data_IF_789341005905
#
_entry.id   IF_789341005905
#
_cell.length_a   1.000
_cell.length_b   1.000
_cell.length_c   1.000
_cell.angle_alpha   90.00
_cell.angle_beta   90.00
_cell.angle_gamma   90.00
#
_symmetry.space_group_name_H-M   'P 1'
#
loop_
_entity.id
_entity.type
_entity.pdbx_description
1 polymer ?
#
# COMPACT_ATOMS: atom_id res chain seq x y z
N UNK A 1 -9.02 -16.52 -16.12
CA UNK A 1 -9.04 -15.51 -15.46
C UNK A 1 -8.57 -15.67 -14.40
N UNK A 2 -7.28 -15.05 -13.95
CA UNK A 2 -6.52 -14.47 -12.78
C UNK A 2 -7.16 -14.17 -11.73
N UNK A 3 -6.82 -14.87 -10.81
CA UNK A 3 -7.24 -14.13 -9.45
C UNK A 3 -6.70 -13.51 -8.52
N UNK A 4 -6.64 -12.04 -8.09
CA UNK A 4 -5.77 -11.14 -7.65
C UNK A 4 -6.08 -11.37 -5.92
N UNK A 5 -5.08 -11.30 -5.28
CA UNK A 5 -5.13 -11.21 -3.62
C UNK A 5 -4.53 -10.04 -3.45
N UNK A 6 -5.47 -8.72 -2.59
CA UNK A 6 -4.78 -7.62 -2.51
C UNK A 6 -4.92 -7.54 -1.27
N UNK A 7 -3.66 -6.99 -0.34
CA UNK A 7 -3.72 -6.41 1.15
C UNK A 7 -3.44 -4.76 1.11
N UNK A 8 -3.96 -4.02 1.40
CA UNK A 8 -3.79 -2.53 1.87
C UNK A 8 -3.94 -2.48 3.58
N UNK A 9 -2.07 -2.20 3.57
CA UNK A 9 -1.55 -2.04 5.02
C UNK A 9 -2.13 -0.51 5.64
N UNK A 10 -2.85 0.14 5.94
CA UNK A 10 -3.04 1.01 6.65
C UNK A 10 -3.10 1.21 7.63
N UNK A 11 -2.90 2.29 8.48
CA UNK A 11 -1.95 2.83 9.92
C UNK A 11 -3.26 2.76 10.82
N UNK A 12 -5.02 2.35 10.03
CA UNK A 12 -5.74 2.59 10.87
C UNK A 12 -6.94 1.10 10.88
N UNK A 13 -6.80 0.57 9.41
CA UNK A 13 -7.02 -0.38 9.41
C UNK A 13 -6.72 -1.55 7.76
N UNK A 14 -6.35 -2.79 7.99
CA UNK A 14 -5.61 -3.45 6.94
C UNK A 14 -7.35 -3.63 5.79
N UNK A 15 -7.46 -3.16 4.42
CA UNK A 15 -8.62 -3.53 3.98
C UNK A 15 -7.68 -4.90 2.86
N UNK A 16 -8.27 -6.08 2.77
CA UNK A 16 -7.56 -7.45 1.90
C UNK A 16 -8.87 -7.67 1.33
N UNK A 17 -8.71 -8.09 0.33
CA UNK A 17 -9.67 -8.63 -1.11
C UNK A 17 -9.02 -9.34 -2.19
N UNK A 18 -9.84 -9.62 -2.79
CA UNK A 18 -9.70 -10.90 -3.99
C UNK A 18 -10.50 -10.01 -5.14
N UNK A 19 -9.67 -9.50 -6.27
CA UNK A 19 -10.34 -9.34 -7.43
C UNK A 19 -9.52 -9.86 -8.79
N UNK A 20 -10.48 -9.45 -9.71
CA UNK A 20 -10.36 -10.06 -11.03
C UNK A 20 -9.64 -9.43 -11.80
N UNK A 21 -8.68 -9.57 -13.22
CA UNK A 21 -7.85 -8.58 -14.51
C UNK A 21 -8.39 -7.33 -14.65
N UNK A 22 -9.76 -7.22 -14.46
CA UNK A 22 -10.62 -5.85 -14.71
C UNK A 22 -11.43 -5.19 -13.36
N UNK A 23 -10.51 -5.39 -12.68
CA UNK A 23 -10.66 -4.36 -11.41
C UNK A 23 -12.21 -4.78 -10.53
N UNK A 24 -12.98 -5.83 -10.93
CA UNK A 24 -13.97 -6.16 -9.82
C UNK A 24 -13.20 -7.16 -8.65
N UNK A 25 -14.11 -6.18 -7.80
CA UNK A 25 -14.11 -6.66 -6.10
C UNK A 25 -14.58 -8.18 -6.23
N UNK A 26 -14.26 -9.20 -6.01
CA UNK A 26 -14.61 -10.53 -5.77
C UNK A 26 -15.24 -10.54 -4.29
N UNK A 27 -14.36 -10.41 -3.36
CA UNK A 27 -14.84 -10.56 -2.33
C UNK A 27 -13.75 -9.43 -1.38
N UNK A 28 -13.92 -9.05 0.23
CA UNK A 28 -13.03 -7.96 0.46
C UNK A 28 -13.56 -8.02 2.25
N UNK A 29 -12.60 -7.77 2.88
CA UNK A 29 -12.74 -7.53 4.36
C UNK A 29 -11.99 -6.46 5.18
N UNK A 30 -12.10 -5.58 5.88
CA UNK A 30 -11.60 -4.57 6.61
C UNK A 30 -10.89 -4.87 7.79
N UNK A 31 -9.78 -4.94 8.45
CA UNK A 31 -9.19 -5.79 9.56
C UNK A 31 -8.94 -4.55 10.28
N UNK A 32 -8.86 -4.19 11.61
CA UNK A 32 -8.29 -3.14 12.75
C UNK A 32 -6.74 -3.55 12.90
N UNK A 33 -6.06 -2.24 12.22
CA UNK A 33 -4.68 -2.27 12.40
C UNK A 33 -4.36 -2.01 14.08
N UNK A 34 -3.84 -3.42 14.76
CA UNK A 34 -3.79 -3.41 15.76
C UNK A 34 -2.18 -3.53 16.06
N UNK A 35 -1.84 -4.59 17.05
CA UNK A 35 -0.15 -5.30 17.12
C UNK A 35 -0.02 -6.32 15.74
N UNK A 36 1.15 -6.12 15.13
CA UNK A 36 1.46 -7.19 14.16
C UNK A 36 0.99 -8.68 14.23
N UNK A 37 1.22 -9.17 15.21
CA UNK A 37 0.39 -10.34 15.37
C UNK A 37 -0.95 -10.46 15.67
N UNK A 38 -1.44 -9.78 16.16
CA UNK A 38 -3.01 -9.89 15.90
C UNK A 38 -3.90 -9.69 14.63
N UNK A 39 -3.27 -8.53 14.33
CA UNK A 39 -3.55 -8.36 12.66
C UNK A 39 -3.54 -9.03 11.44
N UNK A 40 -1.79 -9.23 11.41
CA UNK A 40 -1.39 -10.35 10.67
C UNK A 40 -2.19 -12.13 11.03
N UNK A 41 -2.32 -12.45 12.33
CA UNK A 41 -3.19 -13.67 12.24
C UNK A 41 -4.88 -13.31 11.51
N UNK A 42 -5.47 -12.67 11.48
CA UNK A 42 -6.67 -12.12 10.96
C UNK A 42 -6.56 -11.88 9.40
N UNK A 43 -5.21 -11.55 8.84
CA UNK A 43 -5.09 -11.43 7.81
C UNK A 43 -4.86 -13.12 6.86
N UNK A 44 -3.60 -13.58 7.68
CA UNK A 44 -3.77 -14.88 7.32
C UNK A 44 -5.01 -15.93 7.25
N UNK A 45 -5.90 -15.45 8.11
CA UNK A 45 -7.32 -16.58 8.28
C UNK A 45 -8.38 -15.81 7.23
N UNK A 46 -8.32 -14.96 6.66
CA UNK A 46 -9.10 -14.30 6.09
C UNK A 46 -8.38 -14.95 4.48
N UNK A 47 -6.99 -15.29 4.00
CA UNK A 47 -6.49 -15.76 2.77
C UNK A 47 -6.59 -17.26 2.92
N UNK A 48 -6.36 -17.96 3.84
CA UNK A 48 -6.16 -19.67 3.92
C UNK A 48 -6.72 -20.19 2.72
N UNK A 49 -8.42 -20.31 3.01
CA UNK A 49 -8.89 -21.33 2.45
C UNK A 49 -9.03 -20.33 0.99
N UNK A 50 -8.49 -19.30 0.27
CA UNK A 50 -8.81 -19.13 -0.81
C UNK A 50 -7.88 -19.20 -1.32
N UNK A 51 -8.46 -19.22 -3.08
CA UNK A 51 -7.29 -19.63 -4.06
C UNK A 51 -6.92 -18.34 -4.71
N UNK A 52 -5.68 -18.10 -5.35
CA UNK A 52 -5.34 -17.15 -5.68
C UNK A 52 -4.16 -16.97 -6.32
N UNK A 53 -3.95 -16.19 -7.82
CA UNK A 53 -2.59 -16.94 -8.69
C UNK A 53 -1.67 -15.45 -8.14
N UNK A 54 -1.56 -14.46 -7.66
CA UNK A 54 -1.11 -13.47 -7.33
C UNK A 54 -1.32 -12.81 -6.24
N UNK A 55 -0.66 -11.68 -5.41
CA UNK A 55 -0.82 -10.77 -4.32
C UNK A 55 -0.58 -9.63 -4.19
N UNK A 56 -0.71 -8.40 -4.77
CA UNK A 56 -0.49 -7.19 -4.36
C UNK A 56 -0.50 -7.01 -3.22
N UNK A 57 0.81 -6.21 -2.55
CA UNK A 57 0.58 -5.52 -1.53
C UNK A 57 0.78 -3.96 -1.35
N UNK A 58 -0.52 -3.03 -0.68
CA UNK A 58 0.36 -1.73 -0.81
C UNK A 58 0.14 -1.29 0.84
N UNK A 59 1.15 -0.54 1.46
CA UNK A 59 1.70 -0.55 2.72
C UNK A 59 1.93 0.97 3.41
N UNK A 60 1.13 1.46 4.21
CA UNK A 60 1.55 2.48 5.06
C UNK A 60 3.05 2.71 5.07
N UNK A 61 3.95 3.52 4.97
CA UNK A 61 4.98 4.25 5.14
C UNK A 61 6.02 4.13 6.74
N UNK A 62 6.94 4.64 6.71
CA UNK A 62 7.70 4.41 5.73
C UNK A 62 8.27 2.67 5.46
N UNK A 63 8.44 2.42 4.11
CA UNK A 63 8.84 0.53 3.74
C UNK A 63 9.87 0.82 2.96
N UNK A 64 10.22 -0.69 2.66
CA UNK A 64 11.05 -1.14 1.52
C UNK A 64 10.86 -1.35 0.82
N UNK A 65 10.42 -1.07 -0.57
CA UNK A 65 10.23 -1.47 -1.73
C UNK A 65 11.08 -1.83 -3.47
N UNK A 66 12.26 -1.80 -2.67
CA UNK A 66 13.67 -2.06 -3.29
C UNK A 66 14.10 -3.78 -2.85
N UNK A 67 13.31 -4.11 -4.48
CA UNK A 67 13.84 -5.23 -4.24
C UNK A 67 15.61 -5.70 -4.47
N UNK A 68 15.76 -7.19 -3.78
CA UNK A 68 17.14 -7.45 -3.59
C UNK A 68 18.08 -6.84 -2.30
N UNK A 69 17.09 -5.96 -1.96
CA UNK A 69 17.64 -5.05 -0.45
C UNK A 69 17.54 -6.38 0.76
N UNK A 70 18.33 -5.82 1.77
CA UNK A 70 18.17 -6.48 2.70
C UNK A 70 16.81 -6.75 3.25
N UNK A 71 15.76 -5.54 3.52
CA UNK A 71 14.63 -5.21 4.45
C UNK A 71 13.66 -4.99 2.96
N UNK A 72 13.97 -5.71 2.31
CA UNK A 72 12.90 -5.66 1.20
C UNK A 72 11.62 -6.37 2.05
N UNK A 73 10.60 -5.63 1.73
CA UNK A 73 8.94 -5.97 2.03
C UNK A 73 9.17 -5.99 3.64
N UNK A 74 9.89 -4.97 4.08
CA UNK A 74 9.62 -4.07 5.52
C UNK A 74 9.05 -2.45 5.80
N UNK A 75 7.86 -2.85 6.55
CA UNK A 75 8.04 -1.62 7.03
C UNK A 75 8.75 -1.05 8.01
N UNK A 76 9.52 -0.08 7.87
CA UNK A 76 10.99 0.14 8.61
C UNK A 76 10.64 1.31 9.57
N UNK A 77 11.16 2.20 9.79
CA UNK A 77 11.23 2.82 11.07
C UNK A 77 9.98 3.66 11.03
N UNK A 78 8.45 3.40 11.18
CA UNK A 78 7.34 4.09 11.64
C UNK A 78 6.65 4.43 12.80
N UNK A 79 5.94 5.58 13.07
CA UNK A 79 5.53 6.10 14.09
C UNK A 79 4.42 5.05 14.45
N UNK A 80 3.95 4.42 13.38
CA UNK A 80 2.66 3.59 14.27
C UNK A 80 3.35 2.35 15.03
N UNK A 81 2.48 2.43 16.01
CA UNK A 81 3.03 1.53 16.90
C UNK A 81 3.69 -0.20 16.71
N UNK A 82 4.69 -0.56 17.27
CA UNK A 82 4.49 -2.25 17.25
C UNK A 82 4.94 -2.74 15.62
N UNK A 83 4.79 -1.67 14.64
CA UNK A 83 5.16 -1.98 13.11
C UNK A 83 6.87 -1.56 12.74
N UNK A 84 7.24 -0.86 13.44
CA UNK A 84 8.59 -0.50 13.12
C UNK A 84 9.68 -1.51 12.94
N UNK A 85 10.42 -1.81 11.62
CA UNK A 85 11.04 -2.78 11.55
C UNK A 85 10.55 -4.36 11.22
N UNK A 86 8.83 -4.11 10.33
CA UNK A 86 8.37 -5.28 10.47
C UNK A 86 8.40 -5.94 9.16
N UNK A 87 8.66 -7.50 8.72
CA UNK A 87 8.41 -8.08 7.83
C UNK A 87 7.40 -8.40 7.26
N UNK A 88 6.70 -7.45 6.47
CA UNK A 88 5.38 -7.59 5.76
C UNK A 88 5.21 -9.02 4.90
N UNK A 89 5.84 -8.58 4.01
CA UNK A 89 6.08 -9.57 3.07
C UNK A 89 6.86 -10.94 3.48
N UNK A 90 7.81 -10.97 4.35
CA UNK A 90 8.26 -12.36 4.78
C UNK A 90 6.90 -12.80 5.61
N UNK A 91 6.85 -12.49 6.05
CA UNK A 91 5.41 -12.85 7.06
C UNK A 91 4.36 -13.22 6.14
N UNK A 92 3.33 -12.88 5.23
CA UNK A 92 2.66 -13.35 4.04
C UNK A 92 3.68 -14.82 3.16
N UNK A 93 4.60 -14.90 3.03
CA UNK A 93 5.28 -15.42 2.24
C UNK A 93 5.58 -16.94 3.21
N UNK A 94 5.11 -17.13 4.64
CA UNK A 94 5.28 -17.82 5.12
C UNK A 94 4.06 -18.43 5.31
N UNK A 95 3.21 -18.88 4.43
CA UNK A 95 1.92 -18.85 4.51
C UNK A 95 1.19 -19.09 2.92
N UNK A 96 1.58 -18.29 2.15
CA UNK A 96 0.94 -18.46 0.34
C UNK A 96 2.29 -17.86 -0.31
N UNK A 97 2.16 -19.71 -0.80
CA UNK A 97 3.32 -19.96 -2.26
C UNK A 97 3.16 -19.06 -3.29
N UNK A 98 2.97 -17.83 -3.73
CA UNK A 98 2.42 -17.27 -5.03
C UNK A 98 3.32 -15.87 -4.80
N UNK A 99 3.95 -15.43 -6.32
CA UNK A 99 4.23 -14.48 -6.32
C UNK A 99 3.74 -13.01 -5.90
N UNK A 100 4.16 -12.08 -5.09
CA UNK A 100 4.00 -10.93 -4.32
C UNK A 100 4.80 -9.63 -4.81
N UNK A 101 3.89 -8.24 -5.05
CA UNK A 101 4.25 -7.12 -5.33
C UNK A 101 4.14 -6.56 -4.18
N UNK A 102 5.20 -5.81 -3.64
CA UNK A 102 5.25 -4.74 -2.37
C UNK A 102 5.52 -3.28 -2.82
N UNK A 103 4.58 -2.58 -2.54
CA UNK A 103 4.78 -1.06 -2.52
C UNK A 103 3.82 0.03 -1.65
N UNK A 104 4.28 1.08 -1.57
CA UNK A 104 3.09 1.98 -0.87
C UNK A 104 1.36 1.77 -1.35
N UNK A 105 0.71 1.97 -0.21
CA UNK A 105 -0.50 1.97 -0.23
C UNK A 105 -1.08 3.22 -1.14
N UNK A 106 -0.54 4.46 -1.25
CA UNK A 106 -0.63 5.44 -2.42
C UNK A 106 -0.35 5.15 -3.70
N UNK A 107 0.80 4.24 -4.15
CA UNK A 107 1.22 3.99 -5.30
C UNK A 107 0.87 3.22 -6.05
N UNK A 108 0.33 1.98 -4.81
CA UNK A 108 -1.44 0.91 -5.37
C UNK A 108 -2.31 1.73 -5.52
N UNK A 109 -2.98 2.65 -4.81
CA UNK A 109 -4.27 3.48 -5.57
C UNK A 109 -3.55 4.19 -6.99
N UNK A 110 -2.62 5.09 -7.04
CA UNK A 110 -2.55 5.71 -7.64
C UNK A 110 -2.34 5.12 -9.39
N UNK A 111 -1.83 3.62 -9.19
CA UNK A 111 -1.79 2.60 -10.52
C UNK A 111 -2.88 1.95 -10.67
N UNK A 112 -4.08 2.14 -9.72
CA UNK A 112 -5.97 1.65 -9.75
C UNK A 112 -6.67 2.45 -10.58
N UNK A 113 -6.41 4.08 -9.94
CA UNK A 113 -6.61 4.81 -10.90
C UNK A 113 -6.27 5.26 -11.82
N UNK A 114 -5.23 4.82 -12.44
CA UNK A 114 -4.14 5.04 -13.77
C UNK A 114 -5.22 3.90 -14.65
N UNK A 115 -5.29 2.61 -14.06
CA UNK A 115 -5.62 1.29 -15.09
C UNK A 115 -7.38 1.08 -14.65
N UNK A 116 -8.03 1.73 -13.51
CA UNK A 116 -9.80 1.17 -13.61
C UNK A 116 -10.62 2.34 -13.21
N UNK A 117 -10.00 3.29 -12.80
CA UNK A 117 -10.36 4.76 -12.45
C UNK A 117 -10.21 6.09 -13.20
N UNK A 118 -10.28 7.51 -12.76
CA UNK A 118 -10.41 8.34 -13.38
C UNK A 118 -8.77 8.91 -13.97
N UNK A 119 -7.81 7.89 -13.68
CA UNK A 119 -6.41 8.16 -14.34
C UNK A 119 -6.45 7.27 -15.77
N UNK A 120 -7.60 6.56 -16.22
CA UNK A 120 -7.57 5.62 -17.45
C UNK A 120 -7.25 6.20 -18.37
N UNK A 121 -6.25 6.32 -19.19
CA UNK A 121 -5.91 6.81 -20.64
C UNK A 121 -5.22 8.18 -20.27
N UNK A 122 -4.72 8.16 -19.30
CA UNK A 122 -3.47 9.37 -19.16
C UNK A 122 -2.08 8.37 -18.83
N UNK A 123 -1.01 9.43 -19.35
CA UNK A 123 -0.16 8.78 -18.86
C UNK A 123 0.93 8.66 -17.87
N UNK A 124 0.29 9.72 -17.39
CA UNK A 124 0.83 10.54 -15.80
C UNK A 124 -0.50 10.24 -14.69
N UNK A 125 -0.24 9.80 -14.01
CA UNK A 125 -1.65 10.04 -13.06
C UNK A 125 -0.85 10.12 -11.62
N UNK A 126 -1.46 11.46 -10.76
CA UNK A 126 -1.22 11.74 -9.06
C UNK A 126 -2.34 11.12 -8.47
N UNK A 127 -2.52 10.30 -7.12
CA UNK A 127 -3.25 10.23 -6.35
C UNK A 127 -2.87 10.82 -4.96
N UNK A 128 -3.64 11.97 -4.78
CA UNK A 128 -3.32 12.23 -3.43
C UNK A 128 -4.55 12.38 -2.36
N UNK A 129 -4.44 11.24 -1.23
CA UNK A 129 -4.99 11.28 0.05
C UNK A 129 -4.56 12.36 1.43
N UNK A 130 -6.36 12.65 1.28
CA UNK A 130 -5.76 13.62 2.60
C UNK A 130 -6.79 13.14 3.50
N UNK A 131 -6.24 12.73 4.75
CA UNK A 131 -7.19 12.15 6.25
C UNK A 131 -6.18 12.14 7.30
N UNK A 132 -6.13 11.66 7.94
CA UNK A 132 -5.29 11.91 9.44
C UNK A 132 -3.59 12.43 9.40
N UNK A 133 -3.12 12.14 7.71
CA UNK A 133 -2.26 12.96 7.43
C UNK A 133 -2.06 13.01 6.06
N UNK A 134 -1.80 13.58 5.18
CA UNK A 134 -1.74 13.69 3.55
C UNK A 134 -0.14 13.06 2.93
N UNK A 135 -0.77 11.88 2.53
CA UNK A 135 -0.01 11.00 1.24
C UNK A 135 0.16 11.20 -0.43
N UNK A 136 0.71 10.63 -1.01
CA UNK A 136 0.26 11.14 -2.27
C UNK A 136 1.43 9.70 -3.02
N UNK A 137 1.06 9.21 -4.58
CA UNK A 137 1.57 8.17 -5.11
C UNK A 137 1.28 8.77 -6.83
N UNK A 138 2.34 8.54 -7.36
CA UNK A 138 2.21 8.28 -9.01
C UNK A 138 2.70 7.49 -9.71
N UNK A 139 1.85 7.43 -11.34
CA UNK A 139 2.42 6.69 -12.39
C UNK A 139 3.02 7.90 -13.13
N UNK A 140 3.94 7.23 -13.87
CA UNK A 140 4.96 7.97 -14.86
C UNK A 140 4.82 7.21 -15.51
N UNK A 141 4.01 6.97 -17.19
CA UNK A 141 4.46 6.69 -18.30
C UNK A 141 3.97 5.25 -18.18
N UNK A 142 2.63 5.03 -17.09
CA UNK A 142 2.15 3.95 -16.81
C UNK A 142 2.66 2.56 -15.57
N UNK A 143 4.42 3.45 -14.86
CA UNK A 143 4.81 2.73 -13.93
C UNK A 143 4.90 3.58 -12.60
N UNK A 144 4.64 3.07 -11.51
CA UNK A 144 4.64 3.68 -10.63
C UNK A 144 5.64 4.31 -10.33
N UNK A 145 5.88 5.81 -9.38
CA UNK A 145 7.05 6.67 -9.31
C UNK A 145 7.84 5.44 -8.09
N UNK A 146 8.95 5.52 -8.14
CA UNK A 146 10.00 5.44 -7.60
C UNK A 146 11.02 6.67 -7.18
N UNK A 147 11.44 6.43 -5.78
CA UNK A 147 12.20 7.28 -5.44
C UNK A 147 14.05 6.31 -4.81
N UNK A 148 14.63 7.48 -4.42
CA UNK A 148 15.82 5.90 -3.62
C UNK A 148 15.34 5.54 -3.35
N UNK A 149 13.97 5.53 -2.19
CA UNK A 149 13.49 4.37 -1.73
C UNK A 149 11.98 4.50 -2.46
N UNK A 150 11.14 4.87 -1.83
CA UNK A 150 9.21 5.36 -2.25
C UNK A 150 9.66 7.04 -1.74
N UNK A 151 8.61 7.41 -3.04
CA UNK A 151 8.26 9.18 -2.44
C UNK A 151 7.55 9.14 -1.48
N UNK A 152 7.73 10.03 -0.59
CA UNK A 152 7.27 10.41 0.37
C UNK A 152 6.44 12.01 -0.05
N UNK A 153 5.66 12.02 -1.20
CA UNK A 153 5.27 13.47 -1.60
C UNK A 153 4.43 13.96 -0.87
N UNK A 154 3.29 13.59 -0.05
CA UNK A 154 3.14 14.07 1.04
C UNK A 154 3.45 15.42 2.57
N UNK A 155 4.80 14.92 1.82
CA UNK A 155 5.66 15.98 3.37
C UNK A 155 6.72 16.69 2.64
N UNK A 156 6.28 17.36 1.16
CA UNK A 156 6.94 18.08 0.24
C UNK A 156 6.49 19.63 1.14
N UNK A 157 7.43 20.55 1.18
CA UNK A 157 7.42 22.30 1.88
C UNK A 157 6.84 22.62 0.54
N UNK A 158 5.71 23.27 0.79
CA UNK A 158 5.07 24.43 -0.06
C UNK A 158 4.73 25.70 0.52
N UNK A 159 4.93 26.34 -0.54
CA UNK A 159 4.62 28.14 0.04
C UNK A 159 3.25 28.22 1.07
N UNK A 160 3.46 28.97 2.17
CA UNK A 160 2.20 28.77 3.00
C UNK A 160 1.12 29.49 2.78
N UNK A 161 0.03 29.84 2.49
CA UNK A 161 -0.73 30.57 2.26
C UNK A 161 -0.73 32.08 3.41
N UNK A 162 -1.03 32.82 2.59
CA UNK A 162 -0.91 34.46 3.68
C UNK A 162 -1.76 34.31 5.01
N UNK A 163 -3.03 33.80 4.48
CA UNK A 163 -4.17 33.65 5.75
C UNK A 163 -3.94 32.40 6.76
N UNK A 164 -2.76 31.36 6.50
CA UNK A 164 -2.31 30.27 7.34
C UNK A 164 -2.04 30.67 8.29
N UNK A 165 -2.79 30.51 9.80
CA UNK A 165 -2.71 30.64 11.19
C UNK A 165 -1.85 29.13 11.32
N UNK A 166 -2.09 28.38 11.09
CA UNK A 166 -1.26 26.58 11.44
C UNK A 166 -0.05 26.47 11.45
N UNK A 167 0.99 26.59 12.62
CA UNK A 167 1.71 26.51 12.77
C UNK A 167 2.82 25.19 12.60
N UNK A 168 1.98 23.97 11.78
CA UNK A 168 2.44 23.10 11.49
C UNK A 168 2.11 21.73 13.09
N UNK A 169 2.39 20.59 12.49
CA UNK A 169 2.95 19.53 13.40
C UNK A 169 4.28 18.97 13.39
#
# INVERSE_FOLDING_TARGET
>A
MAIMAAVEAGGTKFNCGLGDENGNIIDQVSIPTTTPEETMKKVIEYFKDKKFDVMGVGSFGPIDPIKGSKTYGHITKTPKAYWSDYNLIGELKKHFDVPMEFDTDVNGAALAEAWWGAGKGFKNVMYITVGTGIGAGATVDGKMLQGLTHPEMGHISVKRHPEDTFEGT
#
